data_IF_838393374354
#
_entry.id   IF_838393374354
#
_cell.length_a   1.000
_cell.length_b   1.000
_cell.length_c   1.000
_cell.angle_alpha   90.00
_cell.angle_beta   90.00
_cell.angle_gamma   90.00
#
_symmetry.space_group_name_H-M   'P 1'
#
loop_
_entity.id
_entity.type
_entity.pdbx_description
1 polymer ?
#
# COMPACT_ATOMS: atom_id res chain seq x y z
N UNK A 1 -30.89 7.40 32.13
CA UNK A 1 -32.29 8.48 31.32
C UNK A 1 -31.77 8.73 30.10
N UNK A 2 -32.49 8.48 28.79
CA UNK A 2 -34.21 8.64 28.99
C UNK A 2 -34.37 7.69 27.31
N UNK A 3 -35.91 7.44 27.25
CA UNK A 3 -36.82 7.52 26.58
C UNK A 3 -36.04 7.01 25.27
N UNK A 4 -36.88 5.71 24.57
CA UNK A 4 -37.29 5.69 23.62
C UNK A 4 -37.41 4.34 22.59
N UNK A 5 -37.13 2.93 23.59
CA UNK A 5 -36.96 1.76 22.81
C UNK A 5 -38.27 1.99 22.04
N UNK A 6 -38.44 1.77 20.84
CA UNK A 6 -39.85 1.43 20.16
C UNK A 6 -39.57 -0.16 19.97
N UNK A 7 -40.00 -0.34 20.76
CA UNK A 7 -40.73 -1.86 20.99
C UNK A 7 -41.04 -2.26 19.52
N UNK A 8 -41.21 -2.35 18.74
CA UNK A 8 -41.73 -3.28 17.31
C UNK A 8 -41.86 -4.55 17.97
N UNK A 9 -43.15 -4.74 18.45
CA UNK A 9 -43.86 -6.54 18.64
C UNK A 9 -44.22 -6.86 17.37
N UNK A 10 -43.40 -7.61 17.35
CA UNK A 10 -43.34 -8.11 15.74
C UNK A 10 -44.08 -10.04 16.52
N UNK A 11 -45.42 -10.05 16.86
CA UNK A 11 -45.63 -11.09 17.66
C UNK A 11 -45.72 -12.28 15.92
N UNK A 12 -44.73 -12.99 16.17
CA UNK A 12 -44.53 -14.21 15.38
C UNK A 12 -45.73 -15.35 16.16
N UNK A 13 -47.02 -15.20 15.46
CA UNK A 13 -47.67 -16.84 15.42
C UNK A 13 -47.12 -17.32 14.48
N UNK A 14 -46.52 -18.18 14.54
CA UNK A 14 -46.17 -19.92 13.69
C UNK A 14 -47.55 -20.56 14.50
N UNK A 15 -48.46 -20.68 13.50
CA UNK A 15 -49.31 -21.78 13.72
C UNK A 15 -48.69 -22.89 12.68
N UNK A 16 -48.53 -24.16 12.62
CA UNK A 16 -48.44 -25.02 12.10
C UNK A 16 -49.13 -25.73 11.21
N UNK A 17 -49.42 -25.07 10.20
CA UNK A 17 -50.18 -25.05 9.23
C UNK A 17 -49.72 -26.62 8.13
N UNK A 18 -50.59 -27.42 8.17
CA UNK A 18 -50.32 -28.41 7.35
C UNK A 18 -49.74 -28.21 5.70
N UNK A 19 -49.18 -28.74 5.11
CA UNK A 19 -48.11 -28.19 3.80
C UNK A 19 -49.97 -29.01 2.52
N UNK A 20 -50.38 -27.42 2.03
CA UNK A 20 -51.10 -27.51 1.65
C UNK A 20 -50.55 -26.66 -0.24
N UNK A 21 -51.33 -27.20 -0.88
CA UNK A 21 -50.96 -26.45 -2.35
C UNK A 21 -51.43 -25.24 -2.41
N UNK A 22 -50.59 -24.38 -2.77
CA UNK A 22 -51.12 -22.74 -2.75
C UNK A 22 -51.27 -22.06 -4.20
N UNK A 23 -52.36 -21.72 -4.44
CA UNK A 23 -52.43 -20.99 -5.68
C UNK A 23 -52.62 -19.60 -5.85
N UNK A 24 -51.70 -18.84 -6.43
CA UNK A 24 -52.18 -17.29 -7.00
C UNK A 24 -53.05 -17.21 -8.11
N UNK A 25 -53.88 -16.17 -7.63
CA UNK A 25 -54.76 -15.59 -8.61
C UNK A 25 -54.58 -15.94 -10.46
N UNK A 26 -53.36 -15.66 -10.51
CA UNK A 26 -52.26 -15.62 -12.16
C UNK A 26 -52.33 -17.31 -12.13
N UNK A 27 -53.15 -18.06 -11.28
CA UNK A 27 -52.55 -19.45 -11.79
C UNK A 27 -51.46 -19.92 -11.60
N UNK A 28 -50.74 -19.09 -10.41
CA UNK A 28 -49.15 -20.04 -10.41
C UNK A 28 -49.66 -20.95 -8.84
N UNK A 29 -48.75 -22.28 -9.19
CA UNK A 29 -49.41 -23.29 -7.73
C UNK A 29 -47.87 -23.73 -6.82
N UNK A 30 -48.07 -23.65 -5.86
CA UNK A 30 -46.76 -23.71 -5.15
C UNK A 30 -47.16 -25.02 -4.25
N UNK A 31 -46.95 -26.00 -4.69
CA UNK A 31 -46.78 -27.65 -4.11
C UNK A 31 -45.87 -27.78 -2.75
N UNK A 32 -46.96 -28.62 -1.85
CA UNK A 32 -46.37 -28.18 -0.50
C UNK A 32 -45.77 -27.35 0.41
N UNK A 33 -46.85 -26.40 0.45
CA UNK A 33 -46.27 -25.04 0.54
C UNK A 33 -46.81 -24.88 2.25
N UNK A 34 -45.99 -24.34 3.40
CA UNK A 34 -46.17 -24.10 4.40
C UNK A 34 -45.63 -22.79 4.69
N UNK A 35 -46.61 -22.06 5.62
CA UNK A 35 -46.55 -20.46 6.18
C UNK A 35 -45.25 -20.63 6.68
N UNK A 36 -44.35 -19.72 6.61
CA UNK A 36 -42.91 -19.28 7.18
C UNK A 36 -44.04 -17.66 7.43
N UNK A 37 -43.87 -16.76 7.42
CA UNK A 37 -44.91 -15.69 7.90
C UNK A 37 -45.10 -14.78 7.47
N UNK A 38 -46.38 -14.21 7.63
CA UNK A 38 -47.34 -13.12 7.20
C UNK A 38 -46.29 -11.92 7.47
N UNK A 39 -46.30 -11.12 6.22
CA UNK A 39 -45.41 -9.86 6.33
C UNK A 39 -47.10 -8.68 5.61
N UNK A 40 -46.25 -7.35 5.83
CA UNK A 40 -47.90 -6.34 5.95
C UNK A 40 -48.00 -6.32 4.28
N UNK A 41 -46.82 -7.09 3.33
CA UNK A 41 -47.56 -6.81 1.86
C UNK A 41 -47.30 -8.29 1.42
N UNK A 42 -47.39 -9.10 1.75
CA UNK A 42 -47.25 -11.11 0.91
C UNK A 42 -46.87 -11.43 2.67
N UNK A 43 -47.21 -12.89 2.21
CA UNK A 43 -46.88 -14.18 2.72
C UNK A 43 -45.56 -14.39 2.61
N UNK A 44 -44.56 -15.12 3.26
CA UNK A 44 -43.98 -15.92 3.14
C UNK A 44 -43.98 -17.36 3.07
N UNK A 45 -44.21 -18.00 2.37
CA UNK A 45 -44.04 -19.47 2.01
C UNK A 45 -42.68 -20.26 1.80
N UNK A 46 -42.55 -21.51 2.45
CA UNK A 46 -41.76 -22.91 1.80
C UNK A 46 -42.93 -23.56 1.35
N UNK A 47 -42.08 -23.81 -0.02
CA UNK A 47 -42.76 -24.74 -0.82
C UNK A 47 -41.93 -26.01 -1.35
N UNK A 48 -41.90 -26.42 -1.81
CA UNK A 48 -40.47 -27.64 -2.54
C UNK A 48 -39.68 -27.27 -3.78
N UNK A 49 -40.09 -25.98 -3.67
CA UNK A 49 -38.86 -25.21 -4.80
C UNK A 49 -37.79 -24.42 -3.90
N UNK A 50 -38.73 -23.41 -3.02
CA UNK A 50 -37.99 -22.77 -1.90
C UNK A 50 -38.49 -21.85 -1.29
N UNK A 51 -38.03 -21.22 -0.44
CA UNK A 51 -38.50 -20.09 0.09
C UNK A 51 -39.08 -18.80 -1.02
N UNK A 52 -40.45 -18.30 -1.07
CA UNK A 52 -40.85 -17.40 -2.02
C UNK A 52 -41.80 -16.14 -1.19
N UNK A 53 -41.93 -14.93 -1.36
CA UNK A 53 -42.47 -14.33 -0.85
C UNK A 53 -43.78 -13.94 -1.83
N UNK A 54 -45.34 -14.22 -1.72
CA UNK A 54 -46.36 -14.28 -2.18
C UNK A 54 -47.27 -13.24 -1.84
N UNK A 55 -46.91 -11.57 -3.13
CA UNK A 55 -47.68 -10.06 -2.48
C UNK A 55 -49.36 -10.99 -2.21
N UNK A 56 -49.83 -9.83 -1.38
CA UNK A 56 -51.56 -10.41 -1.07
C UNK A 56 -52.25 -9.81 -2.11
N UNK A 57 -51.97 -9.00 -3.27
CA UNK A 57 -52.60 -8.55 -3.93
C UNK A 57 -52.77 -10.04 -5.23
N UNK A 58 -51.15 -11.35 -5.10
CA UNK A 58 -51.82 -12.39 -5.59
C UNK A 58 -52.54 -13.04 -4.90
N UNK A 59 -53.33 -13.02 -3.81
CA UNK A 59 -53.50 -13.89 -3.03
C UNK A 59 -55.47 -13.70 -3.45
N UNK A 60 -56.26 -14.88 -3.59
CA UNK A 60 -57.82 -14.87 -3.17
C UNK A 60 -58.21 -14.22 -2.10
N UNK A 61 -59.30 -13.08 -2.50
CA UNK A 61 -59.57 -12.62 -1.19
C UNK A 61 -59.67 -13.29 0.17
N UNK A 62 -60.34 -14.55 -0.07
CA UNK A 62 -60.48 -15.40 1.16
C UNK A 62 -59.35 -15.32 2.08
N UNK A 63 -58.13 -15.36 1.57
CA UNK A 63 -56.45 -15.48 1.76
C UNK A 63 -56.32 -14.11 2.39
N UNK A 64 -56.67 -13.22 1.37
CA UNK A 64 -56.64 -11.85 2.20
C UNK A 64 -57.19 -11.50 3.29
N UNK A 65 -58.57 -11.93 3.27
CA UNK A 65 -59.10 -11.49 4.89
C UNK A 65 -58.96 -12.67 5.88
N UNK A 66 -58.24 -14.16 5.83
CA UNK A 66 -58.05 -14.91 6.99
C UNK A 66 -56.83 -14.22 7.52
N UNK A 67 -55.73 -13.35 6.49
CA UNK A 67 -54.74 -13.07 7.25
C UNK A 67 -54.71 -11.64 7.35
N UNK A 68 -56.08 -11.15 7.49
CA UNK A 68 -56.21 -9.81 7.56
C UNK A 68 -55.26 -8.74 6.91
N UNK A 69 -54.98 -8.74 5.73
CA UNK A 69 -54.56 -7.60 4.34
C UNK A 69 -55.14 -6.40 4.70
N UNK A 70 -53.75 -5.33 4.95
CA UNK A 70 -54.38 -3.64 5.00
C UNK A 70 -53.52 -3.28 3.95
N UNK A 71 -54.27 -2.73 2.98
CA UNK A 71 -53.48 -2.13 1.86
C UNK A 71 -52.72 -1.08 2.28
N UNK A 72 -52.84 0.10 3.08
CA UNK A 72 -52.65 1.45 3.60
C UNK A 72 -50.88 1.16 4.25
N UNK A 73 -50.98 -0.25 4.87
CA UNK A 73 -50.06 -0.97 5.95
C UNK A 73 -49.25 -1.43 4.87
N UNK A 74 -49.76 -2.25 3.84
CA UNK A 74 -48.69 -2.93 2.81
C UNK A 74 -47.83 -1.76 2.01
N UNK A 75 -48.55 -0.54 1.12
CA UNK A 75 -48.35 0.22 0.93
C UNK A 75 -47.10 1.07 1.49
N UNK A 76 -47.13 1.61 2.97
CA UNK A 76 -46.26 1.66 3.63
C UNK A 76 -44.36 0.72 4.24
N UNK A 77 -45.20 -0.37 4.08
CA UNK A 77 -44.10 -1.29 4.37
C UNK A 77 -43.34 -1.51 3.23
N UNK A 78 -43.89 -1.36 1.61
CA UNK A 78 -43.36 -1.52 0.60
C UNK A 78 -42.08 -0.32 0.36
N UNK A 79 -42.97 0.26 1.19
CA UNK A 79 -41.85 2.34 0.96
C UNK A 79 -41.11 2.15 1.39
N UNK A 80 -40.80 1.95 2.78
CA UNK A 80 -39.93 1.78 3.93
C UNK A 80 -38.92 0.86 3.51
N UNK A 81 -39.64 -0.66 3.09
CA UNK A 81 -37.91 -1.62 2.48
C UNK A 81 -37.38 -1.25 1.58
N UNK A 82 -38.42 -0.44 0.81
CA UNK A 82 -37.39 -0.24 -0.94
C UNK A 82 -36.62 1.20 -0.53
N UNK A 83 -36.38 1.60 0.40
CA UNK A 83 -36.06 2.70 0.88
C UNK A 83 -34.80 2.10 1.55
N UNK A 84 -34.94 0.55 2.79
CA UNK A 84 -33.66 0.08 2.88
C UNK A 84 -32.91 -0.50 2.33
N UNK A 85 -33.59 -0.92 1.16
CA UNK A 85 -32.49 -1.90 0.22
C UNK A 85 -31.86 -0.70 -0.71
N UNK A 86 -32.63 0.45 -0.90
CA UNK A 86 -31.54 1.14 -1.33
C UNK A 86 -30.65 1.99 -0.83
N UNK A 87 -30.83 1.77 0.48
CA UNK A 87 -29.64 2.55 1.55
C UNK A 87 -28.42 1.26 1.27
N UNK A 88 -28.80 0.23 1.64
CA UNK A 88 -27.94 -0.93 1.48
C UNK A 88 -27.18 -1.30 -0.06
N UNK A 89 -28.21 -1.24 -1.32
CA UNK A 89 -27.63 -1.46 -1.91
C UNK A 89 -26.42 -0.02 -1.97
N UNK A 90 -26.86 1.15 -1.95
CA UNK A 90 -25.66 2.55 -1.72
C UNK A 90 -24.92 2.12 -1.17
N UNK A 91 -24.71 1.36 0.00
CA UNK A 91 -23.52 1.02 1.34
C UNK A 91 -22.53 -0.09 0.40
N UNK A 92 -23.39 -0.81 0.01
CA UNK A 92 -22.52 -1.87 -0.87
C UNK A 92 -21.57 -1.73 -1.88
N UNK A 93 -22.26 -0.34 -2.72
CA UNK A 93 -21.53 -0.07 -3.74
C UNK A 93 -20.47 0.85 -2.85
N UNK A 94 -20.67 2.10 -2.12
CA UNK A 94 -19.49 2.50 -1.76
C UNK A 94 -18.46 2.04 -0.84
N UNK A 95 -18.58 0.82 -0.45
CA UNK A 95 -18.01 -0.42 0.28
C UNK A 95 -17.32 -0.80 -0.98
N UNK A 96 -17.61 -1.49 -1.95
CA UNK A 96 -16.74 -2.10 -3.29
C UNK A 96 -16.29 -1.00 -3.53
N UNK A 97 -16.46 0.18 -4.12
CA UNK A 97 -15.20 1.21 -4.23
C UNK A 97 -14.53 1.41 -3.49
N UNK A 98 -14.10 1.71 -2.15
CA UNK A 98 -13.44 1.68 -1.13
C UNK A 98 -12.32 0.95 -0.81
N UNK A 99 -12.99 -0.76 -1.26
CA UNK A 99 -12.13 -1.90 -1.56
C UNK A 99 -11.20 -2.06 -2.51
N UNK A 100 -11.99 -1.54 -3.71
CA UNK A 100 -11.12 -1.65 -4.88
C UNK A 100 -10.00 -0.10 -5.04
N UNK A 101 -10.31 0.84 -4.41
CA UNK A 101 -9.23 1.75 -4.42
C UNK A 101 -8.35 1.29 -3.64
N UNK A 102 -8.79 0.60 -2.35
CA UNK A 102 -7.57 0.22 -1.68
C UNK A 102 -6.41 -1.13 -1.85
N UNK A 103 -7.09 -1.75 -2.91
CA UNK A 103 -6.64 -2.38 -4.15
C UNK A 103 -5.74 -1.98 -4.86
N UNK A 104 -5.92 -0.96 -5.23
CA UNK A 104 -5.11 0.20 -6.72
C UNK A 104 -3.98 0.48 -5.41
N UNK A 105 -4.45 1.16 -4.33
CA UNK A 105 -3.18 1.75 -3.69
C UNK A 105 -2.22 0.61 -3.07
N UNK A 106 -2.65 -0.30 -2.95
CA UNK A 106 -1.72 -1.73 -1.98
C UNK A 106 -0.60 -2.22 -3.68
N UNK A 107 -1.93 -2.31 -5.12
CA UNK A 107 -0.86 -2.51 -6.59
C UNK A 107 0.27 -1.26 -6.77
N UNK A 108 -0.07 -0.31 -6.39
CA UNK A 108 0.36 0.87 -6.41
C UNK A 108 2.10 0.87 -5.54
N UNK A 109 1.33 0.54 -4.10
CA UNK A 109 2.53 0.29 -3.43
C UNK A 109 3.64 -0.65 -3.57
N UNK A 110 2.94 -1.81 -3.78
CA UNK A 110 3.65 -3.35 -4.21
C UNK A 110 4.45 -2.64 -5.39
N UNK A 111 4.17 -2.16 -6.11
CA UNK A 111 4.71 -2.04 -7.74
C UNK A 111 6.25 -1.20 -7.22
N UNK A 112 5.80 -0.05 -6.39
CA UNK A 112 6.96 1.06 -5.64
C UNK A 112 7.89 0.44 -4.96
N UNK A 113 7.62 -0.51 -4.59
CA UNK A 113 8.56 -1.52 -3.14
C UNK A 113 9.35 -2.52 -4.68
N UNK A 114 8.75 -2.82 -5.37
CA UNK A 114 9.29 -4.13 -6.32
C UNK A 114 10.42 -3.12 -7.36
N UNK A 115 10.04 -1.76 -7.53
CA UNK A 115 11.00 -0.88 -7.91
C UNK A 115 12.06 -0.48 -7.62
N UNK A 116 11.77 -0.53 -6.34
CA UNK A 116 13.09 -0.01 -5.29
C UNK A 116 14.20 -1.18 -5.10
N UNK A 117 13.60 -2.00 -4.86
CA UNK A 117 14.20 -3.03 -4.99
C UNK A 117 14.86 -3.58 -5.52
N UNK A 118 14.74 -3.30 -7.08
CA UNK A 118 15.09 -3.42 -8.26
C UNK A 118 16.51 -2.37 -8.02
N UNK A 119 16.01 -1.35 -8.03
CA UNK A 119 17.36 -0.40 -7.94
C UNK A 119 18.29 -0.92 -6.57
N UNK A 120 17.90 -0.83 -5.65
CA UNK A 120 18.52 -1.35 -4.74
C UNK A 120 19.98 -2.73 -5.07
N UNK A 121 18.86 -3.63 -5.47
CA UNK A 121 20.04 -4.44 -6.04
C UNK A 121 21.11 -3.87 -7.09
N UNK A 122 20.59 -3.42 -8.13
CA UNK A 122 21.35 -2.48 -8.96
C UNK A 122 22.43 -1.43 -8.40
N UNK A 123 22.05 -1.11 -7.30
CA UNK A 123 23.33 -0.29 -6.57
C UNK A 123 23.99 -0.95 -6.06
N UNK A 124 24.00 -2.31 -5.33
CA UNK A 124 24.81 -3.34 -5.07
C UNK A 124 25.89 -3.76 -5.74
N UNK A 125 25.18 -3.85 -7.22
CA UNK A 125 26.16 -4.62 -8.23
C UNK A 125 26.92 -3.64 -8.41
N UNK A 126 26.54 -1.81 -9.15
CA UNK A 126 27.70 -0.90 -9.76
C UNK A 126 28.11 -0.13 -8.88
N UNK A 127 27.73 0.04 -7.60
CA UNK A 127 28.56 1.02 -6.83
C UNK A 127 29.64 0.42 -6.24
N UNK A 128 30.12 -0.67 -6.16
CA UNK A 128 31.33 -0.97 -5.90
C UNK A 128 32.43 -0.92 -6.98
N UNK A 129 32.12 -1.08 -8.26
CA UNK A 129 32.62 -0.78 -9.58
C UNK A 129 33.14 1.10 -9.63
N UNK A 130 32.12 1.85 -9.34
CA UNK A 130 32.65 3.00 -8.83
C UNK A 130 33.25 3.47 -7.71
N UNK A 131 33.42 2.95 -6.39
CA UNK A 131 33.37 2.89 -5.09
C UNK A 131 34.74 3.18 -5.18
N UNK A 132 35.52 4.21 -4.45
CA UNK A 132 36.98 4.26 -4.25
C UNK A 132 37.09 4.94 -2.28
N UNK A 133 37.74 4.46 -1.45
CA UNK A 133 38.09 4.62 -0.53
C UNK A 133 39.04 5.39 -0.62
N UNK A 134 39.03 6.51 -0.21
CA UNK A 134 40.20 7.69 -0.19
C UNK A 134 40.47 8.82 0.92
N UNK A 135 41.89 9.02 0.97
CA UNK A 135 42.08 9.99 1.84
C UNK A 135 42.59 11.64 1.06
N UNK A 136 41.84 12.47 1.35
CA UNK A 136 41.23 13.40 0.53
C UNK A 136 42.08 14.86 1.16
N UNK A 137 43.23 15.67 0.92
CA UNK A 137 43.34 17.02 1.26
C UNK A 137 43.00 17.95 -0.28
N UNK A 138 41.52 18.69 0.63
CA UNK A 138 41.16 19.68 -0.64
C UNK A 138 42.15 21.04 -0.36
N UNK A 139 42.12 21.66 -1.88
CA UNK A 139 43.15 23.07 -2.19
C UNK A 139 42.49 23.74 -2.99
N UNK A 140 41.11 23.64 -3.32
CA UNK A 140 40.59 24.63 -3.91
C UNK A 140 39.05 24.63 -3.48
N UNK A 141 38.18 25.58 -3.26
CA UNK A 141 36.70 25.57 -2.80
C UNK A 141 36.21 26.29 -4.01
N UNK A 142 35.55 25.78 -4.20
CA UNK A 142 34.03 26.38 -5.22
C UNK A 142 32.65 26.34 -4.02
N UNK A 143 31.88 26.96 -4.70
CA UNK A 143 30.80 27.01 -4.45
C UNK A 143 29.76 26.03 -4.19
N UNK A 144 29.95 24.90 -5.39
CA UNK A 144 29.54 23.58 -5.56
C UNK A 144 30.36 22.69 -5.73
N UNK A 145 31.51 22.95 -6.28
CA UNK A 145 32.86 21.69 -5.69
C UNK A 145 34.17 21.92 -5.60
N UNK A 146 34.51 21.13 -5.41
CA UNK A 146 35.91 20.85 -4.32
C UNK A 146 36.84 19.94 -4.89
N UNK A 147 38.45 21.23 -5.30
CA UNK A 147 39.43 20.63 -6.15
C UNK A 147 40.19 19.61 -5.26
N UNK A 148 40.45 18.34 -5.00
CA UNK A 148 41.51 17.89 -3.86
C UNK A 148 42.49 16.81 -4.68
N UNK A 149 43.44 16.67 -3.65
CA UNK A 149 44.54 15.59 -3.98
C UNK A 149 43.80 14.60 -3.34
N UNK A 150 43.53 13.13 -4.10
CA UNK A 150 43.16 12.25 -3.98
C UNK A 150 43.96 11.00 -3.47
N UNK A 151 44.38 10.37 -2.82
CA UNK A 151 44.74 9.10 -2.51
C UNK A 151 44.14 7.62 -2.03
N UNK A 152 43.97 7.00 -3.24
CA UNK A 152 43.20 5.60 -3.38
C UNK A 152 43.47 4.76 -1.81
N UNK A 153 42.47 3.39 -1.48
CA UNK A 153 42.37 2.74 -0.44
C UNK A 153 41.73 1.34 -1.06
N UNK A 154 42.17 0.57 -0.86
CA UNK A 154 41.57 -0.69 -0.79
C UNK A 154 41.36 -1.30 0.80
N UNK A 155 40.37 -1.86 0.71
CA UNK A 155 39.91 -2.27 2.02
C UNK A 155 40.16 -3.68 2.39
N UNK A 156 40.74 -4.03 3.11
CA UNK A 156 40.87 -5.60 3.29
C UNK A 156 40.44 -6.13 4.21
N UNK A 157 40.10 -7.88 4.60
CA UNK A 157 39.96 -7.74 5.85
C UNK A 157 41.38 -8.49 6.52
N UNK A 158 40.94 -7.86 7.79
CA UNK A 158 42.49 -8.76 8.94
C UNK A 158 41.62 -9.57 9.84
N UNK A 159 40.37 -10.14 9.95
CA UNK A 159 40.15 -11.08 11.00
C UNK A 159 39.13 -10.37 11.45
N UNK A 160 38.96 -11.35 12.76
CA UNK A 160 37.58 -10.01 13.68
C UNK A 160 38.45 -10.33 15.08
N UNK A 161 38.44 -9.78 15.79
CA UNK A 161 38.53 -8.99 17.40
C UNK A 161 37.29 -9.30 18.19
N UNK A 162 37.51 -9.65 19.57
CA UNK A 162 36.56 -9.74 20.08
C UNK A 162 36.04 -8.83 20.14
N UNK A 163 34.96 -8.31 20.82
CA UNK A 163 33.86 -7.64 21.41
C UNK A 163 34.02 -7.63 22.49
N UNK A 164 34.48 -6.35 23.52
CA UNK A 164 34.11 -5.95 24.55
C UNK A 164 33.70 -5.22 24.94
N UNK A 165 32.83 -4.57 23.93
CA UNK A 165 31.66 -3.64 24.03
C UNK A 165 30.06 -4.10 23.88
N UNK A 166 30.10 -4.90 23.40
CA UNK A 166 28.80 -5.86 23.08
C UNK A 166 28.99 -7.03 23.43
N UNK A 167 28.44 -7.13 24.85
CA UNK A 167 28.82 -9.00 24.61
C UNK A 167 27.89 -9.80 23.83
N UNK A 168 26.80 -9.55 23.30
CA UNK A 168 25.95 -10.32 22.32
C UNK A 168 26.49 -10.49 20.74
N UNK A 169 27.56 -9.71 20.43
CA UNK A 169 28.66 -10.07 19.62
C UNK A 169 30.17 -10.24 19.50
N UNK A 170 30.20 -11.95 19.71
CA UNK A 170 31.47 -12.24 20.39
C UNK A 170 32.62 -11.73 19.58
N UNK A 171 32.43 -11.15 17.86
CA UNK A 171 33.80 -10.81 17.25
C UNK A 171 32.97 -10.01 16.55
N UNK A 172 33.95 -8.82 16.33
CA UNK A 172 33.57 -7.62 15.35
C UNK A 172 34.81 -7.90 14.09
N UNK A 173 34.39 -7.61 12.66
CA UNK A 173 35.40 -7.52 11.65
C UNK A 173 36.24 -6.18 11.73
N UNK A 174 37.20 -6.57 11.91
CA UNK A 174 38.69 -5.82 11.57
C UNK A 174 39.07 -5.58 10.02
N UNK A 175 38.76 -4.34 9.94
CA UNK A 175 39.65 -3.96 8.25
C UNK A 175 40.81 -3.04 8.36
N UNK A 176 41.15 -3.74 7.63
CA UNK A 176 42.76 -3.27 7.07
C UNK A 176 42.48 -2.12 5.60
N UNK A 177 43.60 -1.00 5.76
CA UNK A 177 43.55 -0.12 4.51
C UNK A 177 45.04 -0.17 3.63
N UNK A 178 44.60 -0.64 2.42
CA UNK A 178 46.16 -0.99 1.61
C UNK A 178 45.94 0.39 0.86
N UNK A 179 46.75 0.93 0.78
CA UNK A 179 47.50 1.96 -0.40
C UNK A 179 46.79 1.72 -1.78
N UNK A 180 46.62 1.96 -2.58
CA UNK A 180 46.37 1.57 -4.11
C UNK A 180 46.29 3.24 -5.01
N UNK A 181 46.93 2.94 -5.86
CA UNK A 181 46.89 3.96 -6.83
C UNK A 181 48.39 4.53 -6.93
N UNK A 182 48.58 5.62 -7.70
CA UNK A 182 49.18 6.80 -7.45
C UNK A 182 47.99 7.81 -6.95
N UNK A 183 48.83 9.14 -6.23
CA UNK A 183 48.15 10.24 -5.85
C UNK A 183 47.61 11.41 -7.17
N UNK A 184 46.19 11.60 -6.92
CA UNK A 184 45.65 12.35 -8.32
C UNK A 184 45.41 13.34 -7.95
N UNK A 185 44.61 14.17 -8.88
CA UNK A 185 44.03 15.50 -8.08
C UNK A 185 42.52 15.08 -9.08
N UNK A 186 41.27 15.17 -8.64
CA UNK A 186 39.96 15.38 -8.79
C UNK A 186 38.84 16.33 -8.28
N UNK A 187 38.00 16.48 -8.67
CA UNK A 187 36.73 17.13 -8.71
C UNK A 187 35.80 16.78 -7.74
N UNK A 188 35.17 16.69 -6.62
CA UNK A 188 34.25 16.39 -5.82
C UNK A 188 33.37 17.47 -6.00
N UNK A 189 32.49 16.72 -6.53
CA UNK A 189 30.98 17.27 -6.65
C UNK A 189 30.06 18.46 -5.43
N UNK A 190 30.36 18.57 -4.71
CA UNK A 190 30.17 18.98 -3.53
C UNK A 190 31.09 19.74 -3.39
N UNK A 191 30.51 21.30 -2.50
CA UNK A 191 31.22 21.81 -1.42
C UNK A 191 31.60 21.11 -0.46
N UNK A 192 32.97 21.03 0.35
CA UNK A 192 33.28 20.43 1.43
C UNK A 192 33.32 21.40 2.62
N UNK A 193 32.55 21.12 3.51
CA UNK A 193 32.16 22.24 4.95
C UNK A 193 33.72 22.89 5.40
N UNK A 194 33.22 23.95 6.03
CA UNK A 194 34.51 24.72 6.23
C UNK A 194 35.60 24.15 7.68
N UNK A 195 35.14 23.21 8.15
CA UNK A 195 36.16 22.04 9.45
C UNK A 195 36.70 21.89 8.54
N UNK A 196 36.90 21.82 6.82
CA UNK A 196 38.29 21.01 6.10
C UNK A 196 38.79 21.96 5.23
N UNK A 197 38.30 23.71 5.78
CA UNK A 197 39.04 24.81 4.81
C UNK A 197 40.36 24.95 5.55
N UNK A 198 40.80 24.18 6.51
CA UNK A 198 42.09 24.26 6.91
C UNK A 198 43.08 23.24 6.19
N UNK A 199 42.84 22.62 5.17
CA UNK A 199 43.87 21.77 4.13
C UNK A 199 44.00 20.35 5.12
N UNK A 200 42.93 19.98 6.03
CA UNK A 200 43.31 19.20 6.60
C UNK A 200 42.63 17.67 6.29
N UNK A 201 43.66 16.43 6.64
CA UNK A 201 43.57 15.15 5.95
C UNK A 201 41.75 14.39 6.01
N UNK A 202 40.66 14.02 5.39
CA UNK A 202 40.06 13.66 5.49
C UNK A 202 39.95 12.00 4.86
N UNK A 203 39.23 11.29 5.48
CA UNK A 203 38.78 10.47 4.95
C UNK A 203 37.49 9.86 4.51
N UNK A 204 37.07 9.47 3.18
CA UNK A 204 35.73 9.40 2.40
C UNK A 204 35.69 8.31 1.75
N UNK A 205 34.98 8.10 1.02
CA UNK A 205 33.91 6.77 0.27
C UNK A 205 33.79 8.29 -0.77
N UNK A 206 34.16 7.74 -1.92
CA UNK A 206 34.15 8.72 -3.14
C UNK A 206 33.18 7.24 -4.34
N UNK A 207 32.31 7.72 -4.86
CA UNK A 207 32.15 7.63 -6.52
C UNK A 207 32.30 8.60 -7.09
N UNK A 208 33.04 7.41 -8.29
CA UNK A 208 33.19 8.21 -9.68
C UNK A 208 31.73 8.01 -10.58
N UNK A 209 31.83 9.80 -10.95
CA UNK A 209 30.25 10.21 -11.56
C UNK A 209 30.62 10.70 -13.03
N UNK A 210 32.12 10.36 -13.35
CA UNK A 210 32.23 10.85 -14.70
C UNK A 210 33.58 11.53 -14.76
N UNK A 211 34.02 13.04 -15.70
CA UNK A 211 35.01 13.88 -15.67
C UNK A 211 34.51 14.81 -15.74
N UNK A 212 34.80 16.35 -15.70
CA UNK A 212 34.56 17.31 -15.80
C UNK A 212 34.84 17.83 -17.06
N UNK A 213 33.84 18.98 -17.39
CA UNK A 213 32.91 19.55 -18.98
C UNK A 213 34.83 20.15 -18.98
N UNK A 214 35.37 20.82 -18.67
CA UNK A 214 36.32 21.89 -18.86
C UNK A 214 37.93 20.91 -18.71
N UNK A 215 38.08 19.68 -18.80
CA UNK A 215 39.06 18.80 -18.77
C UNK A 215 38.10 17.26 -19.36
N UNK A 216 38.74 16.77 -19.79
CA UNK A 216 38.59 15.25 -20.05
C UNK A 216 39.47 14.48 -18.89
N UNK A 217 40.41 15.42 -18.50
CA UNK A 217 41.59 14.72 -17.57
C UNK A 217 41.34 14.29 -15.93
N UNK A 218 40.31 15.27 -15.64
CA UNK A 218 39.93 15.12 -14.61
C UNK A 218 38.59 14.68 -13.59
N UNK A 219 38.65 13.25 -13.12
CA UNK A 219 37.76 12.55 -12.85
C UNK A 219 36.99 13.24 -11.77
N UNK A 220 35.51 13.20 -11.65
CA UNK A 220 34.41 13.86 -11.08
C UNK A 220 34.01 12.78 -10.28
N UNK A 221 33.34 12.90 -8.85
CA UNK A 221 33.23 12.13 -8.03
C UNK A 221 32.62 13.00 -6.83
N UNK A 222 31.33 12.22 -6.17
CA UNK A 222 30.61 12.55 -4.84
C UNK A 222 30.28 11.75 -4.05
N UNK A 223 30.79 12.34 -2.62
CA UNK A 223 30.84 11.70 -1.53
C UNK A 223 29.11 11.00 -1.17
N UNK A 224 28.60 11.36 -1.70
CA UNK A 224 26.79 10.95 -1.64
C UNK A 224 26.46 9.35 -2.71
N UNK A 225 25.91 8.74 -2.10
CA UNK A 225 25.22 7.66 -2.88
C UNK A 225 24.04 7.73 -3.80
N UNK A 226 23.54 8.39 -3.46
CA UNK A 226 21.98 9.48 -3.83
C UNK A 226 22.68 9.86 -5.22
N UNK A 227 23.53 11.14 -5.13
CA UNK A 227 24.35 11.82 -6.51
C UNK A 227 24.55 10.36 -7.44
N UNK A 228 25.36 9.56 -6.80
CA UNK A 228 25.86 8.28 -7.87
C UNK A 228 24.56 7.77 -8.15
N UNK A 229 23.63 7.01 -7.87
CA UNK A 229 22.70 6.63 -8.13
C UNK A 229 22.16 7.46 -9.36
N UNK A 230 21.66 8.52 -8.67
CA UNK A 230 20.86 9.61 -9.84
C UNK A 230 22.18 9.34 -11.12
N UNK A 231 23.02 9.54 -11.00
CA UNK A 231 24.14 9.63 -12.14
C UNK A 231 23.96 8.12 -12.99
N UNK A 232 23.97 7.62 -12.25
CA UNK A 232 23.78 6.01 -12.73
C UNK A 232 22.97 5.72 -13.91
N UNK A 233 20.83 6.79 -13.07
CA UNK A 233 20.40 6.47 -13.77
C UNK A 233 20.02 7.09 -15.04
N UNK A 234 20.95 7.57 -15.47
CA UNK A 234 20.86 8.74 -16.64
C UNK A 234 20.92 10.19 -16.23
N UNK A 235 20.71 10.45 -15.19
CA UNK A 235 20.88 11.65 -14.65
C UNK A 235 22.14 12.50 -15.09
N UNK A 236 22.15 13.87 -15.04
CA UNK A 236 23.60 14.74 -15.32
C UNK A 236 24.23 14.89 -14.46
N UNK A 237 25.33 15.09 -14.01
CA UNK A 237 25.51 16.10 -12.35
C UNK A 237 25.41 17.31 -12.89
N UNK A 238 24.66 18.13 -11.78
CA UNK A 238 24.38 19.67 -11.86
C UNK A 238 25.49 20.34 -12.36
N UNK A 239 24.95 20.62 -13.55
CA UNK A 239 25.96 21.39 -14.44
C UNK A 239 25.85 23.01 -13.73
N UNK A 240 26.62 23.47 -13.81
CA UNK A 240 26.82 25.27 -13.43
C UNK A 240 26.04 26.16 -14.71
N UNK A 241 24.84 26.52 -13.76
CA UNK A 241 24.61 27.82 -14.32
C UNK A 241 24.77 29.09 -14.16
#
# INVERSE_FOLDING_TARGET
MNKATLAILATLFASIALADDFKTVNGKEYKNATLSRVEPDGIVIKFSGGIVKIPFTELSKELQEKYNYNAEAAEKFTAESAEEIKAANAKAAELKARVDAERDQERKASAADYESKQLEKQADKVLPQITIFAIIKPFRFGKERTTAWIQPYEQYDTGQKHNETVPSLNYVPVYGWRKVGEKFIGVIDERMFERYESGDITVVTLYKIGHTNDSSRDPLFTTTKDKAMNFLAGGSPKEDR
#
